data_IF_814849402093
#
_entry.id   IF_814849402093
#
_cell.length_a   1.000
_cell.length_b   1.000
_cell.length_c   1.000
_cell.angle_alpha   90.00
_cell.angle_beta   90.00
_cell.angle_gamma   90.00
#
_symmetry.space_group_name_H-M   'P 1'
#
loop_
_entity.id
_entity.type
_entity.pdbx_description
1 polymer ?
#
# COMPACT_ATOMS: atom_id res chain seq x y z
N UNK A 1 59.35 -18.98 10.78
CA UNK A 1 58.71 -18.60 9.68
C UNK A 1 57.07 -19.70 9.69
N UNK A 2 56.52 -18.29 10.33
CA UNK A 2 55.10 -18.26 10.81
C UNK A 2 54.55 -17.16 10.96
N UNK A 3 54.75 -16.40 9.86
CA UNK A 3 54.02 -15.21 9.71
C UNK A 3 52.54 -14.79 8.72
N UNK A 4 51.76 -15.49 9.11
CA UNK A 4 50.54 -15.52 7.95
C UNK A 4 48.80 -15.88 9.03
N UNK A 5 48.60 -15.49 9.95
CA UNK A 5 47.90 -15.18 10.92
C UNK A 5 47.28 -14.25 12.01
N UNK A 6 48.15 -12.85 11.39
CA UNK A 6 47.47 -12.19 11.67
C UNK A 6 47.07 -11.22 10.77
N UNK A 7 45.42 -11.10 10.62
CA UNK A 7 44.82 -10.16 9.76
C UNK A 7 43.47 -10.78 9.38
N UNK A 8 42.77 -10.49 10.23
CA UNK A 8 41.30 -10.28 10.02
C UNK A 8 40.60 -10.78 11.25
N UNK A 9 40.25 -10.20 12.29
CA UNK A 9 39.46 -9.72 13.01
C UNK A 9 38.69 -8.87 12.45
N UNK A 10 38.04 -9.12 11.55
CA UNK A 10 36.36 -8.66 10.81
C UNK A 10 36.11 -8.02 12.16
N UNK A 11 35.48 -6.90 12.88
CA UNK A 11 34.38 -6.20 12.91
C UNK A 11 32.95 -6.86 13.07
N UNK A 12 33.33 -7.87 13.53
CA UNK A 12 31.90 -8.41 12.89
C UNK A 12 30.98 -7.90 13.81
N UNK A 13 30.04 -7.15 13.34
CA UNK A 13 28.95 -6.39 14.03
C UNK A 13 28.24 -7.97 14.72
N UNK A 14 28.48 -7.48 16.14
CA UNK A 14 27.51 -8.86 16.65
C UNK A 14 26.09 -8.85 16.89
N UNK A 15 25.11 -9.69 16.28
CA UNK A 15 24.00 -9.03 16.03
C UNK A 15 23.38 -9.36 17.63
N UNK A 16 23.85 -10.00 18.29
CA UNK A 16 23.35 -10.52 19.98
C UNK A 16 23.26 -9.18 20.53
N UNK A 17 24.82 -8.42 20.12
CA UNK A 17 24.56 -7.13 20.69
C UNK A 17 23.26 -6.25 20.39
N UNK A 18 23.28 -5.75 18.90
CA UNK A 18 22.53 -5.30 18.55
C UNK A 18 20.87 -5.31 19.05
N UNK A 19 20.80 -7.07 19.02
CA UNK A 19 19.55 -7.53 19.23
C UNK A 19 18.88 -6.94 21.21
N UNK A 20 20.40 -7.37 21.76
CA UNK A 20 20.04 -6.32 23.45
C UNK A 20 19.84 -5.19 23.43
N UNK A 21 20.76 -4.34 22.96
CA UNK A 21 20.43 -2.68 22.55
C UNK A 21 18.78 -2.53 22.14
N UNK A 22 18.64 -2.99 21.12
CA UNK A 22 17.13 -3.30 20.72
C UNK A 22 15.88 -3.00 22.65
N UNK A 23 16.04 -4.94 22.74
CA UNK A 23 15.92 -5.13 23.58
C UNK A 23 15.83 -3.98 25.21
N UNK A 24 16.70 -3.25 24.96
CA UNK A 24 16.89 -2.68 26.14
C UNK A 24 15.85 -1.06 26.03
N UNK A 25 15.84 -0.65 24.79
CA UNK A 25 15.53 0.18 24.99
C UNK A 25 14.08 -0.05 23.85
N UNK A 26 13.51 -1.21 23.94
CA UNK A 26 11.99 -1.75 23.47
C UNK A 26 10.93 -0.68 23.54
N UNK A 27 10.55 -0.03 25.21
CA UNK A 27 9.80 1.24 25.46
C UNK A 27 9.59 2.46 24.72
N UNK A 28 10.78 2.23 24.55
CA UNK A 28 10.78 3.92 23.97
C UNK A 28 11.11 3.47 22.39
N UNK A 29 10.80 2.40 21.39
CA UNK A 29 11.30 2.08 20.36
C UNK A 29 9.34 2.38 20.41
N UNK A 30 8.36 1.22 20.95
CA UNK A 30 7.36 1.20 20.71
C UNK A 30 6.00 2.65 20.82
N UNK A 31 6.63 2.77 21.98
CA UNK A 31 6.26 4.32 22.42
C UNK A 31 6.12 5.18 21.32
N UNK A 32 7.46 5.58 20.59
CA UNK A 32 7.42 6.35 18.97
C UNK A 32 6.68 5.81 17.96
N UNK A 33 6.50 4.36 17.89
CA UNK A 33 5.91 4.37 16.84
C UNK A 33 4.20 3.92 16.93
N UNK A 34 3.76 3.88 18.30
CA UNK A 34 2.59 3.88 18.37
C UNK A 34 2.18 5.37 18.32
N UNK A 35 3.10 6.09 18.68
CA UNK A 35 2.68 7.73 18.62
C UNK A 35 2.51 8.53 17.08
N UNK A 36 3.66 7.78 16.04
CA UNK A 36 4.01 8.21 14.77
C UNK A 36 2.30 7.07 14.02
N UNK A 37 2.01 6.20 14.40
CA UNK A 37 1.22 5.34 13.68
C UNK A 37 0.01 6.22 14.14
N UNK A 38 -0.49 6.16 15.28
CA UNK A 38 -1.66 7.17 15.99
C UNK A 38 -1.46 8.59 14.54
N UNK A 39 -0.40 9.59 14.63
CA UNK A 39 -0.49 10.67 13.44
C UNK A 39 -0.67 10.19 12.71
N UNK A 40 -0.11 9.07 11.81
CA UNK A 40 -0.58 8.92 9.97
C UNK A 40 -2.01 8.19 10.39
N UNK A 41 -2.31 7.61 11.20
CA UNK A 41 -4.20 7.79 11.04
C UNK A 41 -4.95 8.69 11.33
N UNK A 42 -4.58 9.43 11.79
CA UNK A 42 -5.21 10.66 12.29
C UNK A 42 -5.06 11.61 11.17
N UNK A 43 -3.86 11.83 10.73
CA UNK A 43 -4.07 12.70 8.94
C UNK A 43 -4.37 11.52 7.68
N UNK A 44 -4.21 10.23 7.70
CA UNK A 44 -4.93 10.01 6.99
C UNK A 44 -6.38 9.67 7.07
N UNK A 45 -7.02 9.79 8.10
CA UNK A 45 -8.48 10.03 7.95
C UNK A 45 -9.06 10.98 7.88
N UNK A 46 -8.45 12.43 7.94
CA UNK A 46 -8.73 14.15 7.62
C UNK A 46 -8.47 14.13 6.21
N UNK A 47 -7.43 13.12 5.11
CA UNK A 47 -7.14 13.86 4.21
C UNK A 47 -7.75 12.88 2.97
N UNK A 48 -8.58 11.58 3.40
CA UNK A 48 -8.62 10.69 2.47
C UNK A 48 -9.97 10.83 2.17
N UNK A 49 -10.58 10.95 1.33
CA UNK A 49 -11.86 11.17 0.52
C UNK A 49 -12.66 9.63 0.74
N UNK A 50 -13.62 10.15 0.88
CA UNK A 50 -14.68 8.33 0.82
C UNK A 50 -14.93 8.23 -0.76
N UNK A 51 -14.54 7.01 -1.13
CA UNK A 51 -15.06 7.10 -2.27
C UNK A 51 -16.05 5.59 -2.56
N UNK A 52 -17.06 6.25 -3.72
CA UNK A 52 -17.98 5.05 -4.08
C UNK A 52 -18.00 4.20 -4.89
N UNK A 53 -18.10 2.84 -5.71
CA UNK A 53 -18.00 2.37 -6.03
C UNK A 53 -19.46 1.65 -6.78
N UNK A 54 -19.57 1.91 -8.27
CA UNK A 54 -21.08 1.05 -8.90
C UNK A 54 -19.85 0.20 -10.05
N UNK A 55 -20.86 -0.92 -10.19
CA UNK A 55 -20.76 -1.80 -10.54
C UNK A 55 -21.61 -2.51 -11.76
N UNK A 56 -21.34 -2.49 -12.86
CA UNK A 56 -22.24 -3.03 -13.83
C UNK A 56 -21.76 -4.81 -14.50
N UNK A 57 -22.53 -5.12 -14.85
CA UNK A 57 -22.19 -6.44 -15.30
C UNK A 57 -22.59 -6.58 -17.09
N UNK A 58 -21.80 -6.78 -18.22
CA UNK A 58 -21.59 -7.26 -19.03
C UNK A 58 -21.46 -9.03 -20.19
N UNK A 59 -22.18 -9.06 -21.00
CA UNK A 59 -22.54 -10.43 -21.29
C UNK A 59 -21.53 -10.21 -22.81
N UNK A 60 -20.46 -11.34 -22.89
CA UNK A 60 -19.88 -10.76 -24.70
C UNK A 60 -20.33 -12.04 -25.14
N UNK A 61 -21.09 -11.91 -26.27
CA UNK A 61 -21.55 -12.70 -27.63
C UNK A 61 -20.75 -12.51 -28.69
N UNK A 62 -20.59 -13.82 -28.79
CA UNK A 62 -19.71 -13.49 -30.63
C UNK A 62 -20.38 -14.50 -31.48
N UNK A 63 -21.40 -14.42 -31.57
CA UNK A 63 -22.38 -15.46 -32.44
C UNK A 63 -22.27 -14.93 -33.69
N UNK A 64 -20.96 -13.99 -34.60
CA UNK A 64 -21.14 -14.01 -35.61
C UNK A 64 -20.00 -15.14 -35.83
N UNK A 65 -18.79 -14.64 -35.10
CA UNK A 65 -17.43 -15.74 -35.42
C UNK A 65 -17.85 -17.13 -35.64
N UNK A 66 -19.11 -17.76 -35.19
CA UNK A 66 -19.48 -19.32 -35.14
C UNK A 66 -20.67 -19.69 -36.25
N UNK A 67 -20.08 -19.77 -37.52
CA UNK A 67 -21.18 -20.45 -38.29
C UNK A 67 -21.98 -21.65 -37.90
N UNK A 68 -22.51 -21.67 -36.90
CA UNK A 68 -22.95 -22.17 -36.78
C UNK A 68 -23.89 -21.92 -35.30
N UNK A 69 -25.41 -22.28 -35.59
CA UNK A 69 -26.49 -22.01 -34.31
C UNK A 69 -26.52 -22.58 -33.03
N UNK A 70 -25.52 -23.53 -32.73
CA UNK A 70 -25.38 -24.20 -31.63
C UNK A 70 -24.21 -23.66 -30.91
N UNK A 71 -24.47 -23.08 -29.38
CA UNK A 71 -23.86 -22.89 -28.06
C UNK A 71 -22.71 -23.99 -28.17
N UNK A 72 -22.13 -23.82 -28.47
CA UNK A 72 -20.28 -24.88 -28.27
C UNK A 72 -19.81 -24.24 -27.40
N UNK A 73 -18.90 -25.32 -26.66
CA UNK A 73 -17.94 -24.76 -25.69
C UNK A 73 -16.82 -24.20 -26.33
N UNK A 74 -16.52 -24.06 -27.62
CA UNK A 74 -15.96 -23.53 -28.51
C UNK A 74 -16.16 -21.71 -28.40
N UNK A 75 -17.47 -21.78 -28.74
CA UNK A 75 -17.72 -20.21 -28.64
C UNK A 75 -18.08 -19.58 -27.30
N UNK A 76 -18.05 -20.54 -25.52
CA UNK A 76 -17.64 -19.30 -24.93
C UNK A 76 -16.21 -19.36 -24.36
N UNK A 77 -15.54 -20.23 -24.87
CA UNK A 77 -13.40 -19.69 -24.98
C UNK A 77 -13.15 -18.69 -25.68
N UNK A 78 -13.78 -18.76 -27.11
CA UNK A 78 -13.99 -17.76 -27.65
C UNK A 78 -14.31 -16.01 -26.85
N UNK A 79 -15.79 -16.26 -26.36
CA UNK A 79 -16.14 -15.46 -26.08
C UNK A 79 -15.43 -15.10 -24.78
N UNK A 80 -14.94 -15.09 -23.89
CA UNK A 80 -14.13 -15.12 -23.19
C UNK A 80 -12.85 -14.70 -23.35
N UNK A 81 -11.89 -15.27 -24.19
CA UNK A 81 -11.02 -14.27 -25.09
C UNK A 81 -11.41 -12.96 -25.02
N UNK A 82 -12.20 -12.55 -25.09
CA UNK A 82 -12.73 -10.97 -25.90
C UNK A 82 -12.85 -10.31 -24.88
N UNK A 83 -13.05 -10.60 -23.54
CA UNK A 83 -12.89 -9.97 -22.77
C UNK A 83 -11.70 -8.77 -22.50
N UNK A 84 -10.38 -9.41 -22.56
CA UNK A 84 -9.01 -8.42 -22.61
C UNK A 84 -9.34 -7.64 -23.54
N UNK A 85 -9.62 -8.23 -24.69
CA UNK A 85 -10.11 -7.06 -26.26
C UNK A 85 -11.05 -5.90 -25.94
N UNK A 86 -12.04 -6.20 -24.83
CA UNK A 86 -13.02 -5.30 -24.26
C UNK A 86 -12.61 -4.03 -23.52
N UNK A 87 -11.83 -5.02 -22.79
CA UNK A 87 -11.01 -3.75 -21.79
C UNK A 87 -10.33 -2.57 -22.03
N UNK A 88 -9.42 -3.07 -23.50
CA UNK A 88 -8.50 -2.14 -24.12
C UNK A 88 -9.94 -1.35 -25.02
N UNK A 89 -10.52 -1.71 -25.33
CA UNK A 89 -11.79 -0.63 -25.86
C UNK A 89 -12.26 0.45 -25.20
N UNK A 90 -12.84 0.02 -23.73
CA UNK A 90 -13.56 0.95 -23.05
C UNK A 90 -12.31 1.89 -22.97
N UNK A 91 -11.43 1.69 -22.47
CA UNK A 91 -10.32 2.81 -22.02
C UNK A 91 -10.08 3.64 -23.16
N UNK A 92 -10.35 3.30 -24.36
CA UNK A 92 -10.17 4.06 -25.75
C UNK A 92 -11.02 6.07 -25.85
N UNK A 93 -10.04 6.84 -26.30
CA UNK A 93 -10.80 8.04 -26.29
C UNK A 93 -12.34 7.82 -26.68
N UNK A 94 -12.43 7.09 -28.31
CA UNK A 94 -13.57 6.91 -28.85
C UNK A 94 -14.71 6.51 -27.49
N UNK A 95 -14.20 5.71 -26.76
CA UNK A 95 -15.57 4.87 -25.95
C UNK A 95 -15.77 6.22 -24.84
N UNK A 96 -14.29 6.82 -23.99
CA UNK A 96 -14.25 7.78 -22.94
C UNK A 96 -15.15 9.26 -23.33
N UNK A 97 -14.46 9.19 -24.56
CA UNK A 97 -15.52 10.75 -25.01
C UNK A 97 -16.73 10.70 -25.17
N UNK A 98 -17.14 9.81 -26.01
CA UNK A 98 -18.35 9.27 -25.93
C UNK A 98 -19.76 9.73 -24.94
N UNK A 99 -19.01 8.43 -23.71
CA UNK A 99 -19.71 8.88 -22.47
C UNK A 99 -19.38 9.87 -21.99
N UNK A 100 -18.37 10.36 -21.88
CA UNK A 100 -18.24 12.00 -21.46
C UNK A 100 -19.34 12.82 -22.05
N UNK A 101 -19.32 13.24 -23.18
CA UNK A 101 -20.40 13.97 -24.31
C UNK A 101 -21.55 13.55 -23.65
N UNK A 102 -21.95 12.51 -23.30
CA UNK A 102 -23.51 11.78 -22.74
C UNK A 102 -24.03 12.55 -21.67
N UNK A 103 -22.66 12.37 -20.92
CA UNK A 103 -22.69 12.94 -19.23
C UNK A 103 -22.64 14.01 -19.28
N UNK A 104 -22.32 14.84 -19.78
CA UNK A 104 -22.13 16.04 -20.14
C UNK A 104 -23.69 16.93 -20.71
N UNK A 105 -24.22 16.09 -21.35
CA UNK A 105 -25.79 16.28 -21.59
C UNK A 105 -26.45 16.24 -20.65
N UNK A 106 -26.65 15.23 -19.83
CA UNK A 106 -27.34 14.98 -19.07
C UNK A 106 -26.86 15.81 -17.58
N UNK A 107 -26.32 16.64 -17.41
CA UNK A 107 -25.67 17.80 -16.40
C UNK A 107 -24.84 17.44 -15.51
N UNK A 108 -24.23 16.71 -15.93
CA UNK A 108 -22.92 16.21 -15.31
C UNK A 108 -21.32 17.08 -15.80
N UNK A 109 -21.32 18.00 -15.43
CA UNK A 109 -20.24 18.82 -16.37
C UNK A 109 -18.88 18.41 -15.49
N UNK A 110 -18.00 18.56 -16.50
CA UNK A 110 -16.45 18.59 -16.50
C UNK A 110 -15.45 16.91 -16.55
N UNK A 111 -16.83 16.11 -17.14
CA UNK A 111 -16.81 14.66 -17.56
C UNK A 111 -15.81 14.68 -18.99
N UNK A 112 -14.56 14.40 -18.78
CA UNK A 112 -14.22 14.19 -19.92
C UNK A 112 -13.43 12.49 -20.23
N UNK A 113 -12.57 12.24 -20.92
CA UNK A 113 -11.49 11.41 -20.97
C UNK A 113 -10.33 11.66 -19.98
N UNK A 114 -9.94 12.55 -19.85
CA UNK A 114 -8.33 12.90 -18.73
C UNK A 114 -9.19 12.40 -17.36
N UNK A 115 -10.57 13.02 -17.15
CA UNK A 115 -10.64 13.05 -15.60
C UNK A 115 -11.51 11.54 -15.44
N UNK A 116 -11.70 10.76 -16.72
CA UNK A 116 -12.12 9.53 -16.52
C UNK A 116 -10.71 8.09 -16.17
N UNK A 117 -9.96 8.51 -17.21
CA UNK A 117 -8.43 7.73 -16.95
C UNK A 117 -7.22 8.49 -15.76
N UNK A 118 -7.20 9.65 -15.69
CA UNK A 118 -6.23 10.53 -14.28
C UNK A 118 -6.59 9.79 -12.93
N UNK A 119 -7.90 9.23 -12.74
CA UNK A 119 -8.25 9.26 -11.48
C UNK A 119 -8.45 7.62 -11.35
N UNK A 120 -8.16 6.29 -12.72
CA UNK A 120 -8.30 5.35 -12.67
C UNK A 120 -9.62 4.97 -11.99
N UNK A 121 -10.73 5.56 -12.44
CA UNK A 121 -11.90 5.43 -12.04
C UNK A 121 -12.92 4.35 -12.86
N UNK A 122 -12.38 3.83 -13.65
CA UNK A 122 -12.72 2.53 -14.80
C UNK A 122 -11.86 1.66 -14.47
N UNK A 123 -12.62 0.17 -13.98
CA UNK A 123 -11.39 -0.84 -13.59
C UNK A 123 -12.45 -2.15 -14.85
N UNK A 124 -11.95 -2.51 -15.43
CA UNK A 124 -12.61 -3.73 -16.30
C UNK A 124 -12.48 -5.58 -16.12
N UNK A 125 -12.94 -6.15 -15.14
CA UNK A 125 -12.50 -7.23 -14.53
C UNK A 125 -13.21 -8.37 -14.79
N UNK A 126 -12.81 -9.95 -15.99
CA UNK A 126 -13.79 -11.18 -16.45
C UNK A 126 -13.90 -11.42 -14.95
N UNK A 127 -15.15 -11.94 -15.02
CA UNK A 127 -15.83 -13.31 -14.41
C UNK A 127 -15.34 -14.83 -14.42
N UNK A 128 -14.00 -15.19 -13.61
CA UNK A 128 -14.06 -16.59 -13.88
C UNK A 128 -13.73 -17.63 -15.24
N UNK A 129 -13.29 -16.53 -16.00
CA UNK A 129 -12.92 -17.52 -17.01
C UNK A 129 -14.56 -17.33 -18.00
N UNK A 130 -15.53 -16.59 -17.56
CA UNK A 130 -16.83 -16.68 -17.82
C UNK A 130 -17.05 -15.26 -19.43
N UNK A 131 -17.67 -15.59 -20.26
CA UNK A 131 -18.10 -14.31 -21.23
C UNK A 131 -18.58 -13.40 -20.41
N UNK A 132 -18.48 -13.74 -19.06
CA UNK A 132 -19.08 -12.10 -18.26
C UNK A 132 -17.95 -11.56 -17.56
N UNK A 133 -18.31 -10.20 -18.16
CA UNK A 133 -17.29 -9.24 -17.17
C UNK A 133 -18.15 -7.69 -16.67
N UNK A 134 -17.09 -7.49 -15.82
CA UNK A 134 -17.80 -6.16 -14.88
C UNK A 134 -17.06 -5.15 -15.12
N UNK A 135 -18.10 -3.97 -15.18
CA UNK A 135 -17.14 -2.79 -15.05
C UNK A 135 -16.97 -2.03 -13.97
N UNK A 136 -16.49 -1.56 -13.12
CA UNK A 136 -16.28 -0.91 -11.95
C UNK A 136 -16.15 0.36 -11.60
N UNK A 137 -16.47 0.80 -11.46
CA UNK A 137 -16.42 2.85 -11.91
C UNK A 137 -16.67 3.17 -10.09
N UNK A 138 -15.30 3.69 -9.97
CA UNK A 138 -15.24 4.59 -8.65
C UNK A 138 -15.01 6.02 -8.91
N UNK A 139 -15.81 6.68 -7.80
CA UNK A 139 -15.93 8.12 -7.57
C UNK A 139 -16.71 8.73 -6.34
N UNK A 140 -16.07 9.67 -6.37
CA UNK A 140 -16.56 10.12 -5.37
C UNK A 140 -17.87 10.69 -4.74
N UNK A 141 -18.43 10.70 -5.68
CA UNK A 141 -19.84 11.10 -5.87
C UNK A 141 -20.37 10.31 -6.02
N UNK A 142 -21.75 9.14 -5.30
CA UNK A 142 -22.70 7.90 -5.82
C UNK A 142 -23.29 8.23 -6.86
N UNK A 143 -24.10 9.19 -7.28
CA UNK A 143 -24.86 9.31 -8.21
C UNK A 143 -24.07 9.66 -9.48
N UNK A 144 -22.90 10.59 -9.80
CA UNK A 144 -22.30 10.50 -10.47
C UNK A 144 -21.31 9.30 -10.77
N UNK A 145 -20.83 8.36 -9.91
CA UNK A 145 -20.68 6.70 -10.35
C UNK A 145 -21.50 5.88 -10.99
N UNK A 146 -22.77 6.45 -10.55
CA UNK A 146 -23.79 5.24 -11.30
C UNK A 146 -23.97 5.65 -12.63
N UNK A 147 -24.02 6.86 -12.69
CA UNK A 147 -24.40 7.56 -14.37
C UNK A 147 -23.16 7.44 -15.06
N UNK A 148 -22.15 7.40 -14.89
CA UNK A 148 -21.12 6.99 -15.69
C UNK A 148 -20.62 5.33 -16.05
N UNK A 149 -21.03 4.31 -15.00
CA UNK A 149 -21.35 3.30 -15.40
C UNK A 149 -22.34 2.67 -16.33
N UNK A 150 -23.47 2.95 -16.05
CA UNK A 150 -24.69 3.09 -16.93
C UNK A 150 -24.74 3.18 -18.41
N UNK A 151 -23.95 4.78 -18.52
CA UNK A 151 -23.59 5.63 -19.68
C UNK A 151 -22.72 4.68 -20.40
N UNK A 152 -21.48 4.24 -19.71
CA UNK A 152 -20.16 3.36 -20.26
C UNK A 152 -21.34 2.13 -20.95
N UNK A 153 -22.26 1.58 -19.96
CA UNK A 153 -23.23 0.52 -20.52
C UNK A 153 -23.71 0.89 -21.43
N UNK A 154 -24.20 1.79 -21.95
CA UNK A 154 -25.52 2.03 -23.30
C UNK A 154 -24.32 1.89 -24.34
N UNK A 155 -22.74 2.75 -24.27
CA UNK A 155 -21.79 3.35 -25.28
C UNK A 155 -20.90 2.06 -26.00
N UNK A 156 -20.38 1.46 -24.75
CA UNK A 156 -19.44 0.33 -24.75
C UNK A 156 -19.91 -0.47 -26.13
N UNK A 157 -21.68 -1.21 -25.66
CA UNK A 157 -21.94 -2.24 -27.07
C UNK A 157 -21.84 -2.09 -28.57
N UNK A 158 -22.47 -0.53 -28.55
CA UNK A 158 -22.07 0.14 -29.70
C UNK A 158 -20.93 0.42 -30.64
N UNK A 159 -20.02 0.60 -29.42
CA UNK A 159 -18.70 1.07 -30.23
C UNK A 159 -17.62 -0.48 -30.56
N UNK A 160 -18.29 -1.57 -28.94
CA UNK A 160 -17.40 -2.80 -29.77
C UNK A 160 -18.36 -3.57 -30.92
N UNK A 161 -19.54 -3.49 -31.32
CA UNK A 161 -20.22 -3.80 -32.57
C UNK A 161 -19.88 -3.08 -33.85
N UNK A 162 -19.19 -1.99 -33.92
CA UNK A 162 -18.70 -0.85 -34.72
C UNK A 162 -16.95 -1.42 -35.30
N UNK A 163 -16.20 -1.94 -34.01
CA UNK A 163 -14.97 -2.12 -34.04
C UNK A 163 -14.76 -3.71 -34.69
N UNK A 164 -15.45 -4.09 -33.96
CA UNK A 164 -15.14 -5.94 -34.36
C UNK A 164 -16.63 -6.24 -34.70
N UNK A 165 -16.62 -6.79 -35.92
CA UNK A 165 -17.55 -7.49 -36.94
C UNK A 165 -18.53 -8.20 -36.12
N UNK A 166 -19.38 -8.70 -36.01
CA UNK A 166 -19.92 -9.99 -35.25
C UNK A 166 -19.96 -10.30 -33.91
N UNK A 167 -19.71 -9.11 -32.99
CA UNK A 167 -19.68 -9.51 -31.39
C UNK A 167 -20.12 -8.30 -31.11
N UNK A 168 -20.78 -8.80 -29.78
CA UNK A 168 -21.41 -7.75 -29.62
C UNK A 168 -21.48 -7.86 -27.70
N UNK A 169 -21.59 -6.63 -27.20
CA UNK A 169 -22.02 -7.15 -25.68
C UNK A 169 -23.05 -6.52 -25.04
N UNK A 170 -24.03 -7.36 -24.24
CA UNK A 170 -25.30 -7.26 -24.05
C UNK A 170 -25.19 -7.10 -21.83
N UNK A 171 -26.21 -6.03 -21.91
CA UNK A 171 -26.28 -5.78 -20.30
C UNK A 171 -26.82 -6.78 -19.55
N UNK A 172 -26.28 -7.39 -18.22
CA UNK A 172 -26.56 -8.07 -17.98
C UNK A 172 -27.25 -8.00 -16.29
N UNK A 173 -26.31 -6.56 -15.92
CA UNK A 173 -26.97 -6.25 -14.59
C UNK A 173 -26.40 -4.43 -14.62
N UNK A 174 -27.66 -3.68 -14.30
CA UNK A 174 -26.98 -2.13 -14.31
C UNK A 174 -26.72 -2.09 -12.68
N UNK A 175 -25.83 -0.55 -13.00
CA UNK A 175 -25.54 -0.12 -11.60
C UNK A 175 -27.01 0.81 -11.14
N UNK A 176 -27.72 0.24 -10.24
CA UNK A 176 -28.74 0.80 -9.47
C UNK A 176 -28.23 1.23 -8.00
N UNK A 177 -26.72 0.58 -7.35
CA UNK A 177 -26.46 1.85 -6.65
C UNK A 177 -24.84 1.65 -6.50
N UNK A 178 -24.47 2.65 -5.46
CA UNK A 178 -23.54 2.31 -5.03
C UNK A 178 -22.49 2.05 -3.88
N UNK A 179 -21.81 1.65 -3.82
CA UNK A 179 -21.32 0.75 -2.45
C UNK A 179 -20.06 1.79 -2.13
N UNK A 180 -20.05 1.85 -0.74
CA UNK A 180 -19.07 2.80 -0.07
C UNK A 180 -17.99 1.82 -0.13
N UNK A 181 -17.23 2.69 -0.54
CA UNK A 181 -15.64 1.64 -0.70
C UNK A 181 -14.42 1.88 0.73
N UNK A 182 -14.14 1.25 1.42
CA UNK A 182 -13.22 1.12 2.42
C UNK A 182 -12.32 2.23 2.01
N UNK A 183 -12.03 3.28 2.68
CA UNK A 183 -11.11 4.71 2.82
C UNK A 183 -9.70 4.18 2.47
N UNK A 184 -9.47 2.80 3.26
CA UNK A 184 -8.34 2.00 3.03
C UNK A 184 -6.80 2.79 4.10
N UNK A 185 -7.71 3.49 5.45
CA UNK A 185 -7.03 4.27 6.19
C UNK A 185 -6.14 3.31 7.10
N UNK A 186 -6.88 2.39 7.77
CA UNK A 186 -6.34 1.39 7.84
C UNK A 186 -4.67 0.70 7.58
N UNK A 187 -4.52 0.51 6.24
CA UNK A 187 -4.06 -0.38 5.54
C UNK A 187 -2.67 0.69 5.60
N UNK A 188 -3.43 1.84 5.15
CA UNK A 188 -2.09 2.81 4.82
C UNK A 188 -1.72 3.39 6.21
N UNK A 189 -2.41 3.84 6.76
CA UNK A 189 -1.32 3.45 8.38
C UNK A 189 -0.92 3.05 9.32
N UNK A 190 -1.29 1.48 8.97
CA UNK A 190 -0.55 0.32 9.09
C UNK A 190 0.71 0.07 8.30
N UNK A 191 1.09 0.46 7.05
CA UNK A 191 2.23 0.48 6.08
C UNK A 191 2.74 1.95 6.41
N UNK A 192 2.61 3.11 7.03
CA UNK A 192 3.20 4.06 7.61
C UNK A 192 4.11 3.79 9.04
N UNK A 193 3.80 3.05 9.99
CA UNK A 193 3.58 2.98 11.26
C UNK A 193 4.69 1.45 10.79
N UNK A 194 4.97 0.64 10.58
CA UNK A 194 6.00 -0.56 9.24
C UNK A 194 7.15 0.34 9.50
N UNK A 195 6.93 1.29 8.78
CA UNK A 195 7.96 2.05 7.96
C UNK A 195 8.53 2.93 9.18
N UNK A 196 7.87 3.49 9.87
CA UNK A 196 8.50 4.03 11.34
C UNK A 196 9.11 3.59 12.16
N UNK A 197 8.44 2.23 12.13
CA UNK A 197 9.47 1.26 13.37
C UNK A 197 10.65 0.86 12.87
N UNK A 198 10.86 0.61 11.54
CA UNK A 198 12.13 0.66 10.89
C UNK A 198 12.98 1.39 11.25
N UNK A 199 12.78 2.99 10.56
CA UNK A 199 13.31 4.10 10.95
C UNK A 199 13.93 3.97 12.35
N UNK A 200 13.20 3.71 13.35
CA UNK A 200 13.07 4.05 14.73
C UNK A 200 14.13 2.79 15.16
N UNK A 201 13.78 1.71 14.80
CA UNK A 201 15.43 0.56 15.36
C UNK A 201 16.81 1.10 14.39
N UNK A 202 16.42 1.92 13.21
CA UNK A 202 17.70 2.42 12.77
C UNK A 202 18.13 3.49 13.73
N UNK A 203 17.83 4.50 13.82
CA UNK A 203 18.16 5.60 15.21
C UNK A 203 18.11 4.64 15.76
N UNK A 204 18.08 3.94 17.01
CA UNK A 204 18.07 3.50 18.86
C UNK A 204 19.40 2.64 17.64
N UNK A 205 20.09 1.80 16.89
CA UNK A 205 21.31 1.58 16.49
C UNK A 205 22.53 2.82 15.95
N UNK A 206 21.95 3.64 15.61
CA UNK A 206 22.83 4.67 14.86
C UNK A 206 23.60 5.36 16.54
N UNK A 207 22.35 5.67 16.96
CA UNK A 207 22.57 6.36 18.45
C UNK A 207 23.08 5.74 19.32
N UNK A 208 23.29 4.35 19.43
CA UNK A 208 23.72 3.49 20.35
C UNK A 208 25.57 3.03 20.15
N UNK A 209 25.76 3.01 18.46
CA UNK A 209 27.06 2.99 17.98
C UNK A 209 27.81 4.34 18.11
N UNK A 210 26.91 5.64 18.30
CA UNK A 210 27.81 7.04 18.41
C UNK A 210 27.95 7.10 19.85
N UNK A 211 26.95 6.53 20.94
CA UNK A 211 27.45 6.42 21.81
C UNK A 211 28.25 5.69 22.76
N UNK A 212 28.25 4.99 22.12
CA UNK A 212 28.85 3.38 23.19
C UNK A 212 30.14 3.50 22.51
N UNK A 213 30.42 4.44 21.34
CA UNK A 213 32.21 4.54 21.34
C UNK A 213 32.78 4.90 22.81
N UNK A 214 32.70 5.03 23.90
CA UNK A 214 33.08 5.15 25.26
C UNK A 214 33.31 3.62 25.60
N UNK A 215 34.78 3.61 25.54
CA UNK A 215 35.60 2.70 26.48
C UNK A 215 35.06 2.42 27.43
N UNK A 216 34.30 1.31 27.56
CA UNK A 216 33.38 0.94 28.75
C UNK A 216 33.74 -0.45 29.12
N UNK A 217 34.41 -1.30 28.80
CA UNK A 217 35.18 -2.44 28.57
C UNK A 217 36.56 -2.88 29.17
N UNK A 218 37.04 -2.99 30.21
CA UNK A 218 38.41 -3.35 30.98
C UNK A 218 39.14 -4.28 30.15
N UNK A 219 38.17 -5.31 29.59
CA UNK A 219 38.53 -6.67 28.72
C UNK A 219 39.37 -5.55 27.58
N UNK A 220 38.70 -4.77 26.72
CA UNK A 220 39.29 -4.48 25.52
C UNK A 220 40.66 -3.55 26.10
N UNK A 221 40.43 -2.62 26.74
CA UNK A 221 41.83 -2.17 27.50
C UNK A 221 42.66 -2.89 27.90
N UNK A 222 42.58 -4.25 28.46
CA UNK A 222 43.51 -5.34 28.75
C UNK A 222 44.23 -5.95 27.26
N UNK A 223 43.33 -6.52 26.30
CA UNK A 223 43.45 -6.74 25.00
C UNK A 223 44.55 -5.56 24.13
N UNK A 224 43.63 -4.63 24.21
CA UNK A 224 44.22 -3.41 23.39
C UNK A 224 45.55 -3.22 23.76
N UNK A 225 46.22 -3.50 24.95
CA UNK A 225 47.32 -2.98 26.00
C UNK A 225 47.51 -4.14 26.72
N UNK A 226 48.18 -4.98 25.79
CA UNK A 226 48.57 -6.33 26.72
C UNK A 226 50.20 -5.99 27.48
N UNK A 227 50.74 -4.96 27.22
CA UNK A 227 51.69 -4.48 27.65
C UNK A 227 51.99 -3.45 29.16
N UNK A 228 50.54 -3.53 29.24
CA UNK A 228 50.16 -2.21 30.47
C UNK A 228 49.44 -2.64 31.49
N UNK A 229 49.50 -3.05 32.64
CA UNK A 229 48.71 -4.22 33.53
C UNK A 229 47.27 -3.18 34.06
N UNK A 230 46.63 -3.35 34.37
CA UNK A 230 45.29 -2.37 34.64
C UNK A 230 45.40 -2.19 36.61
N UNK A 231 46.05 -1.49 36.42
CA UNK A 231 46.30 -1.26 38.30
C UNK A 231 44.55 -1.44 38.92
N UNK A 232 43.73 -0.96 38.63
CA UNK A 232 42.17 -0.83 39.00
C UNK A 232 41.69 0.03 38.53
N UNK A 233 40.28 -0.35 38.65
CA UNK A 233 38.99 0.19 38.42
C UNK A 233 38.15 1.24 39.34
N UNK A 234 38.31 2.47 38.99
CA UNK A 234 37.75 3.40 40.22
C UNK A 234 36.26 3.40 40.01
N UNK A 235 35.26 2.75 40.79
CA UNK A 235 33.55 3.13 40.15
C UNK A 235 33.87 4.51 40.74
N UNK A 236 32.55 4.68 39.75
CA UNK A 236 31.94 6.04 39.48
C UNK A 236 31.38 6.22 40.96
N UNK A 237 31.86 7.29 41.83
CA UNK A 237 30.93 7.70 42.94
C UNK A 237 29.47 7.96 42.56
N UNK A 238 28.64 6.83 43.03
CA UNK A 238 26.95 7.15 43.22
C UNK A 238 26.60 8.33 43.81
N UNK A 239 26.42 9.27 43.40
CA UNK A 239 25.88 10.72 44.12
C UNK A 239 24.92 10.69 45.30
N UNK A 240 25.23 10.33 46.69
CA UNK A 240 24.02 10.03 47.38
C UNK A 240 23.32 10.98 47.08
N UNK A 241 21.69 10.55 47.09
CA UNK A 241 21.04 11.53 46.59
C UNK A 241 20.53 12.71 48.49
N UNK A 242 20.70 13.55 48.13
CA UNK A 242 20.39 14.49 48.88
C UNK A 242 19.01 14.72 49.80
N UNK A 243 18.42 13.45 50.06
CA UNK A 243 17.13 13.31 50.48
C UNK A 243 16.92 13.02 52.11
N UNK A 244 18.13 12.34 52.78
CA UNK A 244 18.57 12.48 54.20
C UNK A 244 18.39 13.24 54.64
N UNK A 245 19.00 15.01 54.59
CA UNK A 245 19.22 15.51 55.58
C UNK A 245 18.25 16.64 55.70
N UNK A 246 17.13 16.09 55.45
CA UNK A 246 15.71 17.15 55.99
C UNK A 246 14.37 16.19 56.74
N UNK A 247 15.00 15.48 56.82
CA UNK A 247 14.06 14.08 58.47
C UNK A 247 14.80 14.25 59.41
N UNK A 248 15.82 15.33 59.71
CA UNK A 248 16.75 15.15 60.94
C UNK A 248 16.50 17.07 61.79
N UNK A 249 15.69 17.65 61.23
CA UNK A 249 15.34 19.19 61.72
C UNK A 249 14.07 19.20 62.15
N UNK A 250 13.61 17.94 62.54
CA UNK A 250 11.57 18.86 63.04
C UNK A 250 11.66 17.11 63.89
N UNK A 251 12.42 17.42 64.76
CA UNK A 251 12.13 17.21 66.45
C UNK A 251 12.31 18.10 67.45
#
# INVERSE_FOLDING_TARGET
>A
MDTSKEILEEDTIDLLELAKCLLHRWVLILSITILTTAGCFGFFYFTTETKYSATIKMYVNADALSVSSSISITNLNTSSSLVPIYKEILNTHLVLDKAGKLLNSDGYTGIDFYYLTENKMIECTALNNTPVFQIIVTDTDPERAIAIANTLAKVLPTEIANIINGSSARIVDSALSAEKLSRGVIKNSAIGGLIAFVLMCFIVIMVDFFLNDSINDVKYLEEAFSDIPVLGKVPKAQSRDRKEAKSDEKQ
#
